data_IF_361080520880
#
_entry.id   IF_361080520880
#
_cell.length_a   1.000
_cell.length_b   1.000
_cell.length_c   1.000
_cell.angle_alpha   90.00
_cell.angle_beta   90.00
_cell.angle_gamma   90.00
#
_symmetry.space_group_name_H-M   'P 1'
#
loop_
_entity.id
_entity.type
_entity.pdbx_description
1 polymer ?
#
# COMPACT_ATOMS: atom_id res chain seq x y z
N UNK A 1 15.82 28.51 21.94
CA UNK A 1 16.22 28.65 20.46
C UNK A 1 16.98 27.40 19.67
N UNK A 2 17.70 26.42 20.43
CA UNK A 2 18.00 25.67 19.74
C UNK A 2 17.14 24.53 18.95
N UNK A 3 16.53 24.38 19.67
CA UNK A 3 15.38 22.83 19.37
C UNK A 3 14.17 23.39 17.92
N UNK A 4 14.05 24.66 18.08
CA UNK A 4 13.55 24.81 16.74
C UNK A 4 14.10 25.31 15.58
N UNK A 5 15.77 25.73 15.65
CA UNK A 5 16.76 25.62 14.46
C UNK A 5 16.89 23.91 14.26
N UNK A 6 16.84 22.91 14.85
CA UNK A 6 17.16 21.43 14.75
C UNK A 6 16.19 21.07 14.17
N UNK A 7 14.86 21.55 14.33
CA UNK A 7 12.96 21.34 13.76
C UNK A 7 12.61 21.25 12.21
N UNK A 8 13.39 22.55 11.74
CA UNK A 8 14.18 22.91 10.82
C UNK A 8 14.79 23.00 9.65
N UNK A 9 15.77 21.95 10.49
CA UNK A 9 16.81 21.33 9.57
C UNK A 9 16.49 20.19 9.25
N UNK A 10 15.66 19.40 9.92
CA UNK A 10 14.79 17.96 9.90
C UNK A 10 14.38 18.02 8.75
N UNK A 11 13.19 19.64 9.23
CA UNK A 11 11.98 19.56 7.83
C UNK A 11 12.75 19.91 6.29
N UNK A 12 13.61 20.56 6.36
CA UNK A 12 14.30 21.03 4.73
C UNK A 12 15.00 19.50 4.47
N UNK A 13 15.36 18.83 5.31
CA UNK A 13 16.25 17.70 4.36
C UNK A 13 15.09 16.62 4.40
N UNK A 14 13.58 16.84 4.81
CA UNK A 14 12.51 15.72 4.45
C UNK A 14 11.92 16.68 3.26
N UNK A 15 12.33 17.85 3.22
CA UNK A 15 11.58 18.14 1.39
C UNK A 15 13.00 17.96 0.80
N UNK A 16 14.09 17.86 1.13
CA UNK A 16 15.21 17.94 0.00
C UNK A 16 15.19 16.40 -0.27
N UNK A 17 14.90 15.56 0.58
CA UNK A 17 14.55 14.36 0.19
C UNK A 17 13.51 13.53 -0.45
N UNK A 18 12.48 14.30 -0.36
CA UNK A 18 11.10 13.78 -1.16
C UNK A 18 11.16 14.54 -2.49
N UNK A 19 11.88 15.79 -2.48
CA UNK A 19 11.60 16.58 -3.76
C UNK A 19 13.13 15.96 -5.10
N UNK A 20 13.61 14.94 -4.65
CA UNK A 20 14.38 14.47 -4.98
C UNK A 20 14.65 12.95 -6.06
N UNK A 21 13.17 12.71 -5.46
CA UNK A 21 12.81 11.74 -5.85
C UNK A 21 12.11 11.30 -7.33
N UNK A 22 11.99 10.32 -8.18
CA UNK A 22 11.75 10.92 -9.25
C UNK A 22 10.28 10.17 -9.29
N UNK A 23 9.31 10.41 -10.24
CA UNK A 23 8.02 9.99 -10.15
C UNK A 23 8.47 8.44 -10.01
N UNK A 24 7.23 7.63 -9.63
CA UNK A 24 7.53 5.94 -9.82
C UNK A 24 8.18 5.48 -11.01
N UNK A 25 6.88 6.29 -12.04
CA UNK A 25 7.39 5.69 -13.36
C UNK A 25 8.94 5.27 -13.89
N UNK A 26 9.25 6.71 -13.91
CA UNK A 26 10.44 6.88 -13.95
C UNK A 26 11.32 5.97 -12.94
N UNK A 27 11.25 5.85 -11.92
CA UNK A 27 12.04 4.84 -11.14
C UNK A 27 12.01 3.36 -11.69
N UNK A 28 11.06 2.70 -12.23
CA UNK A 28 10.47 1.67 -12.58
C UNK A 28 11.20 1.81 -14.12
N UNK A 29 11.20 2.46 -14.84
CA UNK A 29 11.90 2.60 -16.29
C UNK A 29 13.32 2.18 -16.00
N UNK A 30 13.65 3.05 -15.12
CA UNK A 30 15.12 3.08 -14.71
C UNK A 30 15.92 1.77 -14.33
N UNK A 31 14.70 1.13 -13.68
CA UNK A 31 15.34 -0.39 -13.19
C UNK A 31 15.42 -0.94 -14.33
N UNK A 32 14.07 -1.12 -15.12
CA UNK A 32 14.07 -1.66 -16.40
C UNK A 32 15.82 -1.87 -17.54
N UNK A 33 15.88 -0.59 -17.42
CA UNK A 33 17.13 -0.14 -18.37
C UNK A 33 18.24 -0.86 -17.69
N UNK A 34 18.65 -0.90 -15.90
CA UNK A 34 19.68 -0.80 -15.08
C UNK A 34 19.54 -2.74 -15.10
N UNK A 35 18.78 -3.27 -15.16
CA UNK A 35 18.26 -4.95 -15.43
C UNK A 35 18.84 -5.24 -16.77
N UNK A 36 18.62 -4.64 -17.46
CA UNK A 36 19.15 -4.93 -18.90
C UNK A 36 20.58 -4.69 -19.26
N UNK A 37 21.28 -3.63 -18.50
CA UNK A 37 22.47 -3.59 -18.72
C UNK A 37 23.16 -4.66 -17.58
N UNK A 38 22.33 -5.09 -16.62
CA UNK A 38 23.49 -6.06 -15.55
C UNK A 38 23.35 -6.87 -15.99
N UNK A 39 22.08 -7.43 -17.10
CA UNK A 39 22.06 -8.95 -17.76
C UNK A 39 23.45 -8.92 -18.38
N UNK A 40 23.52 -8.13 -18.91
CA UNK A 40 24.68 -7.90 -20.12
C UNK A 40 26.01 -8.29 -19.62
N UNK A 41 26.27 -7.35 -18.66
CA UNK A 41 27.62 -7.43 -18.36
C UNK A 41 27.46 -9.04 -17.27
N UNK A 42 26.37 -9.24 -16.67
CA UNK A 42 26.65 -10.79 -15.91
C UNK A 42 26.92 -11.46 -16.88
N UNK A 43 26.34 -11.65 -17.87
CA UNK A 43 26.40 -12.50 -18.99
C UNK A 43 27.77 -12.22 -19.80
N UNK A 44 28.38 -11.42 -20.02
CA UNK A 44 29.77 -11.07 -20.74
C UNK A 44 31.21 -11.80 -19.72
N UNK A 45 30.91 -12.00 -18.18
CA UNK A 45 31.55 -12.81 -17.30
C UNK A 45 31.47 -14.33 -17.24
N UNK A 46 30.00 -14.59 -17.82
CA UNK A 46 29.73 -16.03 -17.97
C UNK A 46 29.25 -16.74 -16.41
N UNK A 47 28.60 -15.69 -15.82
CA UNK A 47 28.55 -16.06 -14.13
C UNK A 47 27.45 -16.79 -14.33
N UNK A 48 27.58 -18.00 -13.20
CA UNK A 48 26.52 -19.21 -13.19
C UNK A 48 26.07 -18.71 -11.52
N UNK A 49 24.92 -19.41 -11.28
CA UNK A 49 24.32 -19.44 -10.21
C UNK A 49 23.80 -20.26 -9.40
N UNK A 50 24.42 -21.09 -8.56
CA UNK A 50 23.84 -22.67 -8.20
C UNK A 50 22.55 -22.35 -6.88
N UNK A 51 21.80 -22.07 -7.02
CA UNK A 51 20.68 -22.01 -6.23
C UNK A 51 19.24 -23.42 -5.89
N UNK A 52 19.24 -23.70 -4.52
CA UNK A 52 18.38 -25.07 -4.31
C UNK A 52 16.76 -23.86 -4.73
N UNK A 53 16.08 -24.95 -6.01
CA UNK A 53 15.17 -24.09 -6.35
C UNK A 53 14.25 -25.17 -7.08
N UNK A 54 12.91 -24.90 -6.92
CA UNK A 54 11.88 -26.12 -7.00
C UNK A 54 12.18 -26.19 -8.80
N UNK A 55 11.70 -27.38 -9.11
CA UNK A 55 12.63 -28.22 -10.25
C UNK A 55 11.11 -28.58 -11.72
N UNK A 56 10.53 -27.99 -11.92
CA UNK A 56 8.90 -27.71 -12.62
C UNK A 56 9.04 -29.04 -13.09
N UNK A 57 10.35 -30.04 -13.56
CA UNK A 57 10.03 -31.41 -14.14
C UNK A 57 10.27 -32.49 -13.57
N UNK A 58 10.88 -32.15 -11.64
CA UNK A 58 11.36 -32.94 -11.21
C UNK A 58 10.27 -32.99 -9.65
N UNK A 59 9.31 -31.99 -9.32
CA UNK A 59 8.66 -31.89 -8.20
C UNK A 59 9.78 -31.82 -7.11
N UNK A 60 11.11 -31.69 -7.27
CA UNK A 60 11.67 -31.68 -5.94
C UNK A 60 12.31 -30.73 -6.44
N UNK A 61 13.14 -30.23 -4.88
CA UNK A 61 14.09 -29.17 -4.37
C UNK A 61 15.46 -29.12 -4.82
N UNK A 62 15.99 -29.38 -6.19
CA UNK A 62 17.62 -29.74 -6.33
C UNK A 62 18.21 -28.13 -6.28
N UNK A 63 19.48 -28.67 -5.93
CA UNK A 63 20.64 -27.40 -6.87
C UNK A 63 20.40 -27.40 -8.07
N UNK A 64 20.20 -26.24 -8.56
CA UNK A 64 19.92 -25.83 -10.20
C UNK A 64 21.18 -24.62 -10.50
N UNK A 65 21.50 -25.03 -11.76
CA UNK A 65 22.75 -24.51 -12.22
C UNK A 65 22.36 -23.62 -13.03
N UNK A 66 21.63 -22.31 -12.70
CA UNK A 66 21.34 -21.42 -13.92
C UNK A 66 22.88 -20.66 -14.49
N UNK A 67 22.64 -20.11 -15.82
CA UNK A 67 23.53 -19.04 -16.81
C UNK A 67 22.48 -17.95 -16.63
N UNK A 68 23.22 -17.20 -16.51
CA UNK A 68 22.75 -15.75 -16.56
C UNK A 68 22.28 -15.49 -18.52
N UNK A 69 20.49 -15.04 -18.50
CA UNK A 69 20.11 -14.93 -20.00
C UNK A 69 20.41 -13.36 -20.15
N UNK A 70 21.31 -13.11 -21.13
CA UNK A 70 21.66 -11.99 -21.80
C UNK A 70 20.33 -10.97 -22.43
N UNK A 71 20.18 -10.05 -22.00
CA UNK A 71 18.63 -9.27 -22.67
C UNK A 71 18.97 -8.89 -23.96
N UNK A 72 20.16 -8.07 -24.02
CA UNK A 72 20.67 -7.56 -25.23
C UNK A 72 20.44 -7.99 -26.12
N UNK A 73 20.88 -9.72 -26.60
CA UNK A 73 20.99 -10.64 -27.13
C UNK A 73 19.89 -10.61 -28.49
N UNK A 74 20.40 -10.98 -29.19
CA UNK A 74 18.79 -11.32 -30.42
C UNK A 74 17.15 -12.18 -29.42
N UNK A 75 18.09 -13.17 -28.99
CA UNK A 75 16.67 -13.96 -28.42
C UNK A 75 16.26 -12.98 -27.20
N UNK A 76 16.92 -12.22 -26.56
CA UNK A 76 16.73 -12.05 -25.55
C UNK A 76 15.65 -10.34 -25.59
N UNK A 77 16.24 -9.67 -26.84
CA UNK A 77 15.22 -8.41 -27.44
C UNK A 77 13.80 -9.04 -27.80
N UNK A 78 13.67 -10.55 -28.38
CA UNK A 78 12.99 -10.94 -29.28
C UNK A 78 12.15 -11.60 -27.85
N UNK A 79 12.39 -12.15 -26.74
CA UNK A 79 11.80 -12.74 -25.77
C UNK A 79 11.06 -11.25 -24.90
N UNK A 80 11.73 -10.22 -24.80
CA UNK A 80 11.00 -8.67 -24.33
C UNK A 80 10.08 -8.52 -25.30
N UNK A 81 10.03 -8.32 -26.65
CA UNK A 81 8.97 -8.15 -27.79
C UNK A 81 7.66 -9.08 -27.02
N UNK A 82 8.04 -9.94 -27.42
CA UNK A 82 6.86 -11.00 -27.46
C UNK A 82 6.28 -11.33 -25.91
N UNK A 83 6.86 -11.22 -25.19
CA UNK A 83 6.49 -11.93 -23.90
C UNK A 83 6.15 -10.28 -23.06
N UNK A 84 5.76 -8.92 -23.47
CA UNK A 84 5.55 -7.49 -23.12
C UNK A 84 4.18 -7.85 -22.79
N UNK A 85 2.75 -8.64 -23.89
CA UNK A 85 1.43 -8.48 -23.44
C UNK A 85 1.18 -9.62 -22.40
N UNK A 86 1.85 -10.49 -22.30
CA UNK A 86 1.56 -11.98 -21.34
C UNK A 86 2.11 -11.36 -19.89
N UNK A 87 3.49 -11.16 -19.51
CA UNK A 87 3.81 -10.18 -18.52
C UNK A 87 2.77 -9.06 -18.24
N UNK A 88 2.50 -8.34 -19.05
CA UNK A 88 1.36 -6.95 -18.63
C UNK A 88 0.20 -8.09 -18.24
N UNK A 89 -0.17 -8.82 -18.98
CA UNK A 89 -1.52 -8.83 -18.60
C UNK A 89 -1.57 -10.40 -17.41
N UNK A 90 -0.53 -10.58 -17.64
CA UNK A 90 -0.73 -11.79 -16.29
C UNK A 90 0.01 -11.32 -15.17
N UNK A 91 -0.05 -10.37 -14.61
CA UNK A 91 0.10 -9.26 -13.73
C UNK A 91 -0.81 -9.40 -13.04
N UNK A 92 -0.83 -10.64 -11.95
CA UNK A 92 -1.96 -10.95 -10.71
C UNK A 92 -2.54 -9.75 -10.43
N UNK A 93 -1.76 -8.84 -9.39
CA UNK A 93 -2.25 -7.31 -9.15
C UNK A 93 -3.47 -7.08 -10.16
N UNK A 94 -3.33 -6.77 -11.16
CA UNK A 94 -3.89 -5.85 -12.43
C UNK A 94 -5.32 -6.51 -11.83
N UNK A 95 -5.94 -7.77 -12.62
CA UNK A 95 -7.26 -8.12 -12.47
C UNK A 95 -7.86 -8.07 -10.77
N UNK A 96 -7.14 -8.47 -10.23
CA UNK A 96 -7.82 -8.58 -8.42
C UNK A 96 -8.06 -6.61 -8.21
N UNK A 97 -6.96 -6.21 -8.21
CA UNK A 97 -7.45 -4.45 -8.03
C UNK A 97 -8.29 -3.74 -9.25
N UNK A 98 -8.70 -4.03 -10.63
CA UNK A 98 -9.43 -3.34 -11.04
C UNK A 98 -10.87 -4.04 -11.27
N UNK A 99 -11.65 -5.45 -10.26
CA UNK A 99 -12.35 -6.37 -9.58
C UNK A 99 -12.74 -5.20 -8.52
N UNK A 100 -12.22 -4.90 -7.59
CA UNK A 100 -11.96 -4.38 -6.44
C UNK A 100 -12.59 -2.59 -6.46
N UNK A 101 -11.67 -1.72 -7.55
CA UNK A 101 -11.70 -0.66 -7.65
C UNK A 101 -13.30 -0.19 -8.06
N UNK A 102 -13.53 -1.13 -9.40
CA UNK A 102 -15.22 -1.29 -9.38
C UNK A 102 -16.28 -1.19 -8.52
N UNK A 103 -16.02 -2.05 -7.68
CA UNK A 103 -17.32 -2.06 -6.76
C UNK A 103 -17.30 -0.91 -5.70
N UNK A 104 -15.78 -0.33 -5.39
CA UNK A 104 -15.66 0.82 -4.74
C UNK A 104 -15.83 2.03 -5.30
N UNK A 105 -15.32 2.18 -6.72
CA UNK A 105 -16.55 3.35 -7.41
C UNK A 105 -18.09 4.00 -7.40
N UNK A 106 -18.53 2.52 -7.59
CA UNK A 106 -20.10 2.45 -7.88
C UNK A 106 -20.19 2.92 -6.26
N UNK A 107 -19.46 2.80 -5.20
CA UNK A 107 -19.88 2.85 -3.66
C UNK A 107 -20.03 4.17 -3.33
N UNK A 108 -18.71 4.76 -3.95
CA UNK A 108 -18.29 5.68 -3.78
C UNK A 108 -19.17 7.26 -4.73
N UNK A 109 -19.43 6.79 -6.12
CA UNK A 109 -20.31 7.66 -7.11
C UNK A 109 -21.54 7.81 -6.59
N UNK A 110 -22.10 6.94 -6.19
CA UNK A 110 -23.61 7.10 -5.11
C UNK A 110 -23.73 7.91 -3.89
N UNK A 111 -22.34 7.97 -3.54
CA UNK A 111 -22.18 8.69 -2.23
C UNK A 111 -22.48 8.04 -0.79
N UNK A 112 -22.87 6.76 -0.90
CA UNK A 112 -23.37 6.28 0.42
C UNK A 112 -22.09 5.98 1.03
N UNK A 113 -21.20 5.71 0.86
CA UNK A 113 -20.04 5.79 1.76
C UNK A 113 -19.97 7.14 2.70
N UNK A 114 -19.57 8.26 1.80
CA UNK A 114 -20.21 9.73 2.65
C UNK A 114 -20.78 9.60 3.34
N UNK A 115 -22.22 9.43 3.35
CA UNK A 115 -23.57 9.48 3.94
C UNK A 115 -23.16 8.64 5.26
N UNK A 116 -22.87 7.63 4.89
CA UNK A 116 -22.60 6.83 6.33
C UNK A 116 -21.91 7.19 7.32
N UNK A 117 -20.64 7.33 6.85
CA UNK A 117 -19.57 8.42 7.24
C UNK A 117 -20.13 9.13 8.16
N UNK A 118 -21.07 10.33 7.43
CA UNK A 118 -21.63 11.18 8.32
C UNK A 118 -22.76 10.95 9.30
N UNK A 119 -23.45 9.69 9.18
CA UNK A 119 -24.47 9.12 10.13
C UNK A 119 -23.92 8.56 11.11
N UNK A 120 -23.29 7.70 11.11
CA UNK A 120 -22.19 7.33 12.02
C UNK A 120 -21.43 8.68 12.89
N UNK A 121 -21.28 9.51 12.42
CA UNK A 121 -20.27 10.45 13.52
C UNK A 121 -21.45 11.16 14.36
N UNK A 122 -22.93 11.28 13.33
CA UNK A 122 -23.88 12.54 13.80
C UNK A 122 -24.48 11.64 15.02
N UNK A 123 -25.07 10.47 15.17
CA UNK A 123 -25.39 9.77 16.58
C UNK A 123 -24.53 9.38 17.67
N UNK A 124 -22.93 9.55 17.30
CA UNK A 124 -22.15 9.02 18.09
C UNK A 124 -22.13 10.12 19.34
N UNK A 125 -22.40 9.45 20.66
CA UNK A 125 -22.30 10.22 21.92
C UNK A 125 -21.20 11.29 22.36
N UNK A 126 -21.06 12.49 23.06
CA UNK A 126 -20.09 13.38 22.97
C UNK A 126 -18.52 12.72 23.56
N UNK A 127 -18.89 11.60 24.36
CA UNK A 127 -17.88 11.18 25.05
C UNK A 127 -16.84 10.59 24.17
N UNK A 128 -17.24 9.72 22.90
CA UNK A 128 -16.81 9.05 22.28
C UNK A 128 -15.97 9.46 21.14
N UNK A 129 -16.50 10.92 20.61
CA UNK A 129 -16.45 11.89 19.48
C UNK A 129 -14.99 11.67 19.17
N UNK A 130 -13.97 11.53 20.08
CA UNK A 130 -12.74 11.74 19.43
C UNK A 130 -12.14 10.81 18.70
N UNK A 131 -12.43 9.26 19.91
CA UNK A 131 -12.07 8.12 19.57
C UNK A 131 -13.22 7.58 17.58
N UNK A 132 -13.87 7.87 17.81
CA UNK A 132 -14.55 8.07 16.87
C UNK A 132 -14.81 8.48 15.30
N UNK A 133 -13.68 9.58 15.71
CA UNK A 133 -13.32 10.35 14.57
C UNK A 133 -12.23 9.98 14.02
N UNK A 134 -10.50 8.94 14.95
CA UNK A 134 -9.74 8.74 14.55
C UNK A 134 -10.34 7.37 13.91
N UNK A 135 -11.48 6.55 14.55
CA UNK A 135 -11.80 5.36 14.02
C UNK A 135 -12.14 5.63 12.59
N UNK A 136 -13.34 6.66 12.29
CA UNK A 136 -13.64 6.96 10.98
C UNK A 136 -12.90 6.99 10.27
N UNK A 137 -11.55 7.98 10.66
CA UNK A 137 -10.44 8.29 9.45
C UNK A 137 -9.84 7.18 9.05
N UNK A 138 -9.96 6.02 9.95
CA UNK A 138 -8.94 5.19 9.96
C UNK A 138 -9.95 4.51 8.55
N UNK A 139 -11.26 3.86 9.20
CA UNK A 139 -11.75 3.18 8.18
C UNK A 139 -11.98 4.16 6.67
N UNK A 140 -11.73 5.31 6.27
CA UNK A 140 -12.41 5.95 5.53
C UNK A 140 -11.02 5.56 4.21
N UNK A 141 -9.80 4.80 4.24
CA UNK A 141 -9.17 4.25 3.19
C UNK A 141 -9.90 3.44 2.40
N UNK A 142 -11.13 2.56 2.81
CA UNK A 142 -11.95 1.78 1.82
C UNK A 142 -12.46 3.19 0.85
N UNK A 143 -12.86 4.20 1.40
CA UNK A 143 -13.30 5.26 0.62
C UNK A 143 -12.44 5.82 -0.34
N UNK A 144 -10.97 5.32 -0.13
CA UNK A 144 -9.78 5.70 -1.22
C UNK A 144 -9.69 7.29 -1.02
N UNK A 145 -10.20 8.49 -1.60
CA UNK A 145 -9.85 9.73 -1.84
C UNK A 145 -10.95 10.71 -1.17
N UNK A 146 -12.24 9.56 -0.86
CA UNK A 146 -13.24 10.96 -0.61
C UNK A 146 -13.47 10.82 1.25
N UNK A 147 -12.83 9.86 1.77
CA UNK A 147 -12.53 10.27 3.02
C UNK A 147 -11.44 11.19 3.58
N UNK A 148 -10.71 11.68 3.00
CA UNK A 148 -10.12 12.93 3.34
C UNK A 148 -10.77 14.26 3.29
N UNK A 149 -11.56 14.28 1.84
CA UNK A 149 -12.22 15.51 1.27
C UNK A 149 -13.19 15.59 2.61
N UNK A 150 -14.06 14.56 2.45
CA UNK A 150 -15.46 14.84 3.88
C UNK A 150 -14.91 14.64 5.45
N UNK A 151 -14.00 13.82 5.80
CA UNK A 151 -14.02 13.26 6.99
C UNK A 151 -13.15 14.25 8.03
N UNK A 152 -12.18 15.12 7.75
CA UNK A 152 -11.04 16.35 7.87
C UNK A 152 -12.33 17.26 8.62
N UNK A 153 -12.76 18.01 7.36
CA UNK A 153 -14.26 19.03 7.60
C UNK A 153 -14.68 18.48 8.78
N UNK A 154 -15.58 17.30 8.87
CA UNK A 154 -16.64 16.98 9.45
C UNK A 154 -16.11 16.51 11.23
N UNK A 155 -14.96 16.18 10.96
CA UNK A 155 -14.10 16.39 12.71
C UNK A 155 -13.93 17.05 12.86
N UNK A 156 -13.27 18.19 12.14
CA UNK A 156 -13.48 19.78 13.16
C UNK A 156 -14.77 20.51 12.82
N UNK A 157 -15.98 20.20 12.38
CA UNK A 157 -17.51 21.10 12.39
C UNK A 157 -17.88 20.22 14.27
N UNK A 158 -17.59 18.69 14.00
CA UNK A 158 -18.51 18.15 15.52
C UNK A 158 -17.55 18.67 16.42
N UNK A 159 -16.26 18.70 16.62
CA UNK A 159 -15.73 19.47 17.49
C UNK A 159 -16.02 20.56 18.05
N UNK A 160 -16.47 21.44 16.94
CA UNK A 160 -16.36 23.04 17.28
C UNK A 160 -18.24 23.00 17.88
N UNK A 161 -19.06 21.97 17.41
CA UNK A 161 -20.56 21.76 18.09
C UNK A 161 -20.46 21.13 18.98
N UNK A 162 -19.29 20.28 19.82
CA UNK A 162 -19.03 19.74 21.19
C UNK A 162 -18.58 20.65 21.93
N UNK A 163 -18.40 22.24 21.74
CA UNK A 163 -17.56 22.87 22.64
C UNK A 163 -16.28 22.74 22.68
N UNK A 164 -15.37 21.62 21.92
CA UNK A 164 -14.36 21.17 22.07
C UNK A 164 -13.43 22.42 20.88
N UNK A 165 -12.01 22.39 20.94
CA UNK A 165 -10.86 23.20 20.15
C UNK A 165 -11.26 22.59 18.80
N UNK A 166 -11.36 23.14 17.61
CA UNK A 166 -11.93 22.87 16.27
C UNK A 166 -10.14 22.18 15.70
N UNK A 167 -9.26 22.27 15.97
CA UNK A 167 -7.97 21.95 15.61
C UNK A 167 -8.05 20.47 15.72
N UNK A 168 -8.17 20.49 17.23
CA UNK A 168 -7.84 18.76 17.63
C UNK A 168 -8.94 18.28 16.89
N UNK A 169 -10.24 18.29 16.79
CA UNK A 169 -10.65 17.43 15.33
C UNK A 169 -10.12 17.36 14.24
N UNK A 170 -9.56 18.35 13.44
CA UNK A 170 -8.75 18.62 12.21
C UNK A 170 -7.58 17.29 12.47
N UNK A 171 -6.75 17.55 13.65
CA UNK A 171 -5.84 16.79 13.59
C UNK A 171 -5.64 14.97 14.35
N UNK A 172 -7.12 15.11 15.19
CA UNK A 172 -8.00 13.60 14.88
C UNK A 172 -8.13 12.99 13.74
N UNK A 173 -8.81 13.72 13.22
CA UNK A 173 -9.20 13.12 11.56
C UNK A 173 -7.80 12.88 10.77
N UNK A 174 -6.89 13.69 10.72
CA UNK A 174 -5.76 13.60 9.99
C UNK A 174 -5.11 12.76 10.31
N UNK A 175 -5.04 12.29 11.44
CA UNK A 175 -4.01 11.19 12.02
C UNK A 175 -5.08 9.86 11.64
N UNK A 176 -6.04 10.20 11.89
CA UNK A 176 -6.98 8.23 11.61
C UNK A 176 -7.04 8.39 10.47
N UNK A 177 -6.99 9.14 9.15
CA UNK A 177 -6.98 8.96 7.60
C UNK A 177 -5.52 8.81 7.38
N UNK A 178 -4.05 9.45 7.80
CA UNK A 178 -3.16 8.75 7.57
C UNK A 178 -2.08 8.00 7.92
N UNK A 179 -2.68 7.64 9.28
CA UNK A 179 -1.79 6.82 10.10
C UNK A 179 -2.41 5.81 10.11
N UNK A 180 -3.66 5.42 9.55
CA UNK A 180 -4.65 4.41 9.23
C UNK A 180 -4.32 3.42 7.84
N UNK A 181 -4.01 4.60 6.58
CA UNK A 181 -3.59 4.60 5.53
C UNK A 181 -3.84 2.60 4.88
N UNK A 182 -3.16 1.82 6.12
CA UNK A 182 -3.02 0.11 5.59
C UNK A 182 -4.24 -0.46 6.76
N UNK A 183 -4.27 0.12 7.63
CA UNK A 183 -4.98 -0.52 8.43
C UNK A 183 -6.55 -0.77 8.17
N UNK A 184 -7.70 -1.76 7.83
CA UNK A 184 -8.73 -1.85 7.48
C UNK A 184 -9.83 -3.30 7.94
N UNK A 185 -10.70 -2.68 8.95
CA UNK A 185 -11.53 -3.64 8.64
C UNK A 185 -12.22 -4.74 7.83
N UNK A 186 -12.63 -4.26 6.34
CA UNK A 186 -12.99 -4.55 5.52
C UNK A 186 -11.48 -4.77 4.44
N UNK A 187 -11.56 -5.79 3.72
CA UNK A 187 -10.42 -5.66 2.48
C UNK A 187 -10.50 -4.90 1.32
N UNK A 188 -9.93 -3.67 1.37
CA UNK A 188 -9.78 -2.46 0.65
C UNK A 188 -8.89 -2.89 -0.92
N UNK A 189 -8.68 -1.65 -1.54
CA UNK A 189 -8.39 -1.92 -3.11
C UNK A 189 -6.84 -2.10 -3.18
N UNK A 190 -6.31 -1.77 -1.74
CA UNK A 190 -5.14 -1.89 -1.55
C UNK A 190 -4.77 -3.23 -0.91
N UNK A 191 -5.19 -4.43 -0.47
CA UNK A 191 -5.08 -5.41 -0.21
C UNK A 191 -4.60 -6.29 -0.38
N UNK A 192 -5.56 -6.98 -1.96
CA UNK A 192 -5.17 -7.20 -3.42
C UNK A 192 -3.81 -6.59 -3.89
N UNK A 193 -3.76 -5.22 -4.24
CA UNK A 193 -2.53 -4.89 -4.39
C UNK A 193 -1.24 -5.34 -4.14
N UNK A 194 -1.31 -5.33 -2.72
CA UNK A 194 -0.11 -5.63 -1.96
C UNK A 194 0.17 -7.35 -1.80
N UNK A 195 -0.94 -8.16 -1.71
CA UNK A 195 -0.99 -9.63 -2.27
C UNK A 195 -0.66 -10.04 -3.55
N UNK A 196 -0.91 -8.92 -4.11
CA UNK A 196 -0.66 -9.73 -5.56
C UNK A 196 1.20 -9.05 -5.98
N UNK A 197 1.70 -7.95 -5.52
CA UNK A 197 3.18 -7.79 -5.58
C UNK A 197 3.61 -8.90 -4.83
N UNK A 198 3.65 -9.22 -3.65
CA UNK A 198 3.89 -10.05 -2.89
C UNK A 198 3.78 -11.77 -3.53
N UNK A 199 2.83 -12.06 -4.03
CA UNK A 199 2.43 -13.70 -4.75
C UNK A 199 3.95 -13.23 -6.22
N UNK A 200 3.75 -12.33 -6.34
CA UNK A 200 4.99 -12.01 -7.55
C UNK A 200 6.22 -12.07 -7.29
N UNK A 201 6.39 -11.53 -5.88
CA UNK A 201 7.92 -12.03 -5.59
C UNK A 201 8.22 -13.10 -4.95
N UNK A 202 7.42 -13.56 -4.23
CA UNK A 202 7.75 -15.13 -3.90
C UNK A 202 7.34 -16.43 -5.14
N UNK A 203 6.77 -16.16 -6.05
CA UNK A 203 6.87 -16.91 -7.46
C UNK A 203 8.68 -17.02 -7.99
N UNK A 204 9.38 -16.12 -7.49
CA UNK A 204 10.74 -16.49 -7.88
C UNK A 204 11.57 -17.66 -6.98
N UNK A 205 10.72 -17.84 -5.85
CA UNK A 205 11.43 -19.07 -5.47
C UNK A 205 10.30 -20.09 -5.39
N UNK A 206 9.29 -20.37 -5.09
CA UNK A 206 8.19 -21.05 -5.25
C UNK A 206 6.72 -20.84 -5.75
N UNK A 207 6.71 -21.18 -7.32
CA UNK A 207 5.83 -21.07 -7.56
C UNK A 207 4.25 -21.29 -7.88
N UNK A 208 4.04 -22.37 -6.72
CA UNK A 208 2.87 -22.60 -6.48
C UNK A 208 2.38 -21.29 -5.04
N UNK A 209 3.45 -20.50 -4.53
CA UNK A 209 3.02 -19.81 -3.42
C UNK A 209 1.84 -18.44 -3.81
N UNK A 210 1.11 -18.94 -3.76
CA UNK A 210 -0.15 -18.03 -3.77
C UNK A 210 -0.60 -16.88 -2.14
N UNK A 211 0.25 -16.07 -2.05
CA UNK A 211 -0.60 -14.77 -1.22
C UNK A 211 -2.27 -14.51 -1.67
N UNK A 212 -2.73 -15.06 -0.28
CA UNK A 212 -4.15 -14.70 -0.27
C UNK A 212 -4.88 -12.61 0.04
N UNK A 213 -5.47 -12.00 -0.73
CA UNK A 213 -5.75 -10.71 -0.04
C UNK A 213 -5.87 -10.47 1.02
N UNK A 214 -6.83 -12.25 2.11
CA UNK A 214 -7.17 -12.15 3.28
C UNK A 214 -5.86 -12.28 3.91
N UNK A 215 -4.69 -12.61 3.76
CA UNK A 215 -3.86 -13.11 4.42
C UNK A 215 -3.19 -12.18 5.68
N UNK A 216 -3.26 -10.52 5.63
CA UNK A 216 -2.91 -9.67 6.16
C UNK A 216 -3.78 -9.09 6.69
N UNK A 217 -5.46 -9.82 6.82
CA UNK A 217 -7.02 -9.13 7.50
C UNK A 217 -6.45 -9.37 9.12
N UNK A 218 -6.29 -10.51 9.89
CA UNK A 218 -6.07 -10.72 11.12
C UNK A 218 -5.01 -9.62 11.68
N UNK A 219 -4.06 -9.25 10.76
CA UNK A 219 -3.28 -8.72 11.02
C UNK A 219 -3.90 -6.85 11.91
N UNK A 220 -4.31 -6.52 10.33
CA UNK A 220 -4.60 -5.73 10.08
C UNK A 220 -5.96 -4.71 11.27
N UNK A 221 -6.57 -6.14 11.13
CA UNK A 221 -7.67 -6.16 12.37
C UNK A 221 -7.36 -5.65 14.16
N UNK A 222 -6.25 -7.08 14.05
CA UNK A 222 -5.47 -6.95 15.61
C UNK A 222 -4.51 -5.24 15.74
N UNK A 223 -4.02 -4.66 14.45
CA UNK A 223 -3.91 -3.01 15.10
C UNK A 223 -4.96 -2.38 15.35
N UNK A 224 -6.13 -2.58 14.66
CA UNK A 224 -7.50 -2.07 15.32
C UNK A 224 -8.11 -1.75 16.34
N UNK A 225 -7.94 -3.61 17.17
CA UNK A 225 -8.44 -3.57 18.71
C UNK A 225 -7.08 -2.85 19.69
N UNK A 226 -5.78 -2.87 19.14
CA UNK A 226 -5.51 -2.56 20.01
C UNK A 226 -5.13 -1.03 20.46
N UNK A 227 -5.33 -0.45 19.26
CA UNK A 227 -5.39 1.50 18.92
C UNK A 227 -6.80 1.84 20.18
N UNK A 228 -7.63 0.65 19.56
CA UNK A 228 -8.81 1.39 20.65
C UNK A 228 -8.70 0.85 22.21
N UNK A 229 -8.19 -0.04 22.54
CA UNK A 229 -7.38 -0.45 23.65
C UNK A 229 -6.74 0.57 24.45
N UNK A 230 -5.49 1.01 23.84
CA UNK A 230 -4.80 1.75 24.82
C UNK A 230 -4.95 3.25 25.25
N UNK A 231 -6.16 3.56 24.21
CA UNK A 231 -6.98 5.14 24.01
C UNK A 231 -7.44 5.21 25.40
N UNK A 232 -8.08 3.89 26.15
CA UNK A 232 -9.39 3.63 26.82
C UNK A 232 -8.22 3.71 28.72
N UNK A 233 -6.96 3.01 28.25
CA UNK A 233 -6.26 3.22 29.50
C UNK A 233 -5.44 4.31 29.77
N UNK A 234 -5.26 5.45 28.80
CA UNK A 234 -4.68 6.53 29.22
C UNK A 234 -5.77 7.96 29.38
N UNK A 235 -6.84 7.39 29.54
CA UNK A 235 -7.71 9.29 29.65
C UNK A 235 -8.63 8.46 31.07
N UNK A 236 -8.20 7.70 31.95
CA UNK A 236 -8.64 7.54 33.14
C UNK A 236 -7.76 8.58 34.25
#
# INVERSE_FOLDING_TARGET
MDTKQKQFRFLNWVERAGNRLPDPSFLFISLTFLTILASAIAAYFNLTVTYEGFNEETETIETITTSVNNLLSLDGFHYMVTHIIDNFTGFFPLGTVFTVIIGVSITEGTGMLSVLLRQIVSKTPKALISGMVVFLGILSNVASSTGYIVLLPLGAIIFLVSKRHPVAGLAAAYAGVSGGWTANLLIGSNDPLYAGISTQAANILDPNYIVQPTGNWVFYDCIYSYGYFDWHLHHR
#
